data_IF_465568928948
#
_entry.id   IF_465568928948
#
_cell.length_a   1.000
_cell.length_b   1.000
_cell.length_c   1.000
_cell.angle_alpha   90.00
_cell.angle_beta   90.00
_cell.angle_gamma   90.00
#
_symmetry.space_group_name_H-M   'P 1'
#
loop_
_entity.id
_entity.type
_entity.pdbx_description
1 polymer ?
#
# COMPACT_ATOMS: atom_id res chain seq x y z
N UNK A 1 -11.84 30.38 -21.28
CA UNK A 1 -11.89 29.18 -21.10
C UNK A 1 -11.89 28.89 -19.65
N UNK A 2 -12.75 29.03 -18.54
CA UNK A 2 -13.10 28.81 -17.55
C UNK A 2 -12.93 27.04 -16.86
N UNK A 3 -12.13 26.98 -16.46
CA UNK A 3 -11.92 25.07 -16.56
C UNK A 3 -13.04 24.87 -15.35
N UNK A 4 -14.04 24.59 -15.43
CA UNK A 4 -15.16 24.30 -13.96
C UNK A 4 -14.54 23.26 -13.45
N UNK A 5 -14.02 22.88 -12.70
CA UNK A 5 -13.31 22.17 -11.50
C UNK A 5 -14.38 21.18 -10.33
N UNK A 6 -15.92 22.11 -10.78
CA UNK A 6 -16.63 21.87 -9.43
C UNK A 6 -17.27 20.59 -9.40
N UNK A 7 -17.05 19.41 -10.37
CA UNK A 7 -17.84 18.32 -10.83
C UNK A 7 -16.85 16.99 -10.65
N UNK A 8 -15.78 17.32 -10.47
CA UNK A 8 -14.39 16.31 -9.97
C UNK A 8 -15.72 15.69 -9.23
N UNK A 9 -15.84 14.21 -9.09
CA UNK A 9 -16.15 13.23 -8.03
C UNK A 9 -15.15 13.07 -6.45
N UNK A 10 -15.56 14.15 -5.69
CA UNK A 10 -14.56 14.53 -4.55
C UNK A 10 -15.30 12.32 -4.27
N UNK A 11 -14.24 11.49 -4.54
CA UNK A 11 -14.78 10.35 -3.58
C UNK A 11 -14.27 10.88 -2.10
N UNK A 12 -15.27 11.04 -1.38
CA UNK A 12 -14.87 10.92 0.63
C UNK A 12 -14.51 9.16 0.58
N UNK A 13 -13.41 9.89 1.54
CA UNK A 13 -12.53 8.83 1.89
C UNK A 13 -13.18 7.78 2.81
N UNK A 14 -12.99 6.67 2.04
CA UNK A 14 -13.43 5.11 2.92
C UNK A 14 -12.39 5.15 3.50
N UNK A 15 -12.50 5.31 4.71
CA UNK A 15 -11.58 4.76 5.32
C UNK A 15 -10.03 3.62 5.06
N UNK A 16 -9.11 3.86 4.97
CA UNK A 16 -7.92 2.95 4.71
C UNK A 16 -7.87 1.83 5.57
N UNK A 17 -7.82 0.58 5.43
CA UNK A 17 -7.13 -0.52 6.06
C UNK A 17 -6.26 -0.53 6.16
N UNK A 18 -5.68 -0.49 7.61
CA UNK A 18 -4.03 -0.49 7.90
C UNK A 18 -3.45 -1.39 8.30
N UNK A 19 -2.42 -2.68 7.74
CA UNK A 19 -2.00 -3.42 8.49
C UNK A 19 -0.20 -3.25 8.24
N UNK A 20 0.31 -3.28 9.72
CA UNK A 20 1.91 -3.67 9.64
C UNK A 20 2.40 -5.18 9.23
N UNK A 21 2.97 -5.62 8.25
CA UNK A 21 3.34 -7.06 7.92
C UNK A 21 5.11 -7.20 8.11
N UNK A 22 5.35 -8.08 8.82
CA UNK A 22 6.53 -8.91 9.03
C UNK A 22 7.00 -9.94 8.24
N UNK A 23 8.26 -9.94 7.57
CA UNK A 23 8.89 -11.04 6.91
C UNK A 23 10.01 -11.87 7.71
N UNK A 24 9.88 -13.26 7.70
CA UNK A 24 11.40 -13.34 7.92
C UNK A 24 12.76 -13.35 7.98
N UNK A 25 13.49 -12.62 8.85
CA UNK A 25 14.58 -12.63 8.49
C UNK A 25 14.63 -11.16 7.81
N UNK A 26 16.17 -10.49 7.77
CA UNK A 26 16.63 -8.95 7.75
C UNK A 26 16.45 -8.70 6.27
N UNK A 27 15.91 -9.69 5.02
CA UNK A 27 15.80 -9.65 3.89
C UNK A 27 14.35 -8.73 3.00
N UNK A 28 13.62 -8.71 3.89
CA UNK A 28 12.25 -7.65 3.72
C UNK A 28 11.28 -8.93 3.26
N UNK A 29 10.68 -8.53 2.44
CA UNK A 29 10.01 -9.56 1.87
C UNK A 29 10.28 -10.23 0.37
N UNK A 30 10.20 -11.10 0.67
CA UNK A 30 10.25 -12.49 -0.62
C UNK A 30 9.63 -12.01 -1.78
N UNK A 31 10.10 -12.27 -3.15
CA UNK A 31 9.36 -12.40 -4.16
C UNK A 31 8.07 -12.88 -4.24
N UNK A 32 8.14 -13.93 -3.54
CA UNK A 32 6.91 -14.96 -3.84
C UNK A 32 5.70 -13.91 -2.99
N UNK A 33 6.15 -13.67 -1.43
CA UNK A 33 5.40 -12.96 -1.18
C UNK A 33 4.56 -11.46 -1.48
N UNK A 34 5.87 -11.25 -2.24
CA UNK A 34 5.15 -9.94 -3.05
C UNK A 34 4.41 -10.30 -4.38
N UNK A 35 4.38 -11.32 -5.20
CA UNK A 35 3.78 -11.76 -5.94
C UNK A 35 2.60 -12.03 -5.43
N UNK A 36 2.56 -12.73 -4.40
CA UNK A 36 0.72 -13.21 -3.49
C UNK A 36 0.43 -11.78 -3.50
N UNK A 37 0.84 -10.70 -2.61
CA UNK A 37 0.16 -9.83 -2.23
C UNK A 37 -0.28 -8.65 -3.59
N UNK A 38 0.45 -9.29 -4.44
CA UNK A 38 0.29 -8.29 -6.24
C UNK A 38 -0.77 -8.99 -6.66
N UNK A 39 -1.15 -10.44 -7.05
CA UNK A 39 -2.00 -10.78 -7.37
C UNK A 39 -3.39 -11.01 -6.55
N UNK A 40 -3.52 -10.75 -5.24
CA UNK A 40 -4.11 -10.78 -4.47
C UNK A 40 -5.00 -9.28 -4.37
N UNK A 41 -4.50 -8.67 -4.66
CA UNK A 41 -4.58 -7.12 -4.22
C UNK A 41 -5.34 -6.10 -5.40
N UNK A 42 -4.78 -6.94 -7.34
CA UNK A 42 -5.08 -6.77 -8.05
C UNK A 42 -6.34 -5.72 -8.37
N UNK A 43 -7.26 -6.36 -7.73
CA UNK A 43 -8.80 -5.90 -8.16
C UNK A 43 -9.25 -4.05 -6.91
N UNK A 44 -8.21 -4.22 -6.52
CA UNK A 44 -8.46 -2.88 -5.42
C UNK A 44 -7.69 -1.72 -5.14
N UNK A 45 -7.91 -0.63 -4.99
CA UNK A 45 -6.76 0.26 -4.63
C UNK A 45 -5.99 -0.02 -3.31
N UNK A 46 -4.76 -0.34 -3.14
CA UNK A 46 -3.72 0.02 -2.03
C UNK A 46 -2.64 0.53 -2.02
N UNK A 47 -2.31 1.24 -1.51
CA UNK A 47 -0.62 1.80 -1.51
C UNK A 47 0.53 0.94 0.00
N UNK A 48 1.48 1.03 -0.15
CA UNK A 48 2.62 0.46 0.43
C UNK A 48 3.44 1.21 0.44
N UNK A 49 4.09 1.02 2.20
CA UNK A 49 5.75 1.66 2.15
C UNK A 49 6.34 0.40 3.27
N UNK A 50 7.97 0.32 2.67
CA UNK A 50 8.74 -0.31 2.81
C UNK A 50 9.21 -0.01 4.21
N UNK A 51 9.75 -0.79 4.69
CA UNK A 51 10.38 -0.65 6.18
C UNK A 51 11.31 -1.99 6.43
N UNK A 52 12.43 -1.39 7.67
CA UNK A 52 13.60 -1.91 7.00
C UNK A 52 13.27 -3.38 7.88
N UNK A 53 12.05 -3.99 8.83
CA UNK A 53 11.82 -5.22 8.81
C UNK A 53 10.35 -5.77 8.16
N UNK A 54 9.65 -5.04 7.37
CA UNK A 54 8.79 -5.72 6.57
C UNK A 54 7.82 -4.29 5.55
N UNK A 55 6.36 -4.24 5.62
CA UNK A 55 6.24 -3.37 4.76
C UNK A 55 4.95 -3.20 6.13
N UNK A 56 3.76 -1.99 5.60
CA UNK A 56 3.12 -0.91 5.55
C UNK A 56 2.14 -0.99 4.28
N UNK A 57 1.02 -1.74 4.76
CA UNK A 57 -0.18 -2.06 4.09
C UNK A 57 -1.60 -1.21 4.36
N UNK A 58 -1.70 -0.50 3.61
CA UNK A 58 -2.89 0.48 3.68
C UNK A 58 -4.19 -0.29 2.04
N UNK A 59 -5.35 -0.36 2.11
CA UNK A 59 -6.06 -1.29 1.35
C UNK A 59 -7.74 -0.39 1.32
N UNK A 60 -8.47 -0.56 0.77
CA UNK A 60 -9.84 0.10 0.94
C UNK A 60 -10.46 -0.39 1.32
N UNK A 61 -10.11 -2.07 1.59
CA UNK A 61 -10.99 -3.31 2.03
C UNK A 61 -10.01 -4.14 3.41
N UNK A 62 -10.54 -4.40 4.10
CA UNK A 62 -9.92 -5.32 4.86
C UNK A 62 -8.89 -6.65 4.21
N UNK A 63 -7.80 -7.23 4.02
CA UNK A 63 -7.09 -8.18 3.47
C UNK A 63 -6.59 -9.25 5.07
N UNK A 64 -7.02 -9.14 6.35
CA UNK A 64 -7.01 -10.11 7.08
C UNK A 64 -6.86 -11.48 6.48
N UNK A 65 -7.89 -12.06 5.98
CA UNK A 65 -7.63 -13.28 6.15
C UNK A 65 -6.37 -13.19 4.82
N UNK A 66 -6.07 -13.22 4.01
CA UNK A 66 -4.97 -12.96 3.00
C UNK A 66 -3.43 -13.01 3.88
N UNK A 67 -3.44 -12.18 5.10
CA UNK A 67 -2.26 -11.94 5.79
C UNK A 67 -2.23 -12.94 6.53
N UNK A 68 -3.21 -13.85 7.35
CA UNK A 68 -3.17 -15.28 7.93
C UNK A 68 -2.95 -16.18 6.96
N UNK A 69 -3.57 -16.16 5.67
CA UNK A 69 -3.09 -17.07 4.56
C UNK A 69 -1.71 -17.13 4.29
N UNK A 70 -0.54 -15.75 4.24
CA UNK A 70 0.40 -15.87 4.14
C UNK A 70 1.20 -16.09 5.34
N UNK A 71 0.76 -15.86 6.75
CA UNK A 71 1.34 -16.48 8.00
C UNK A 71 1.50 -18.14 7.48
N UNK A 72 0.20 -18.74 7.51
CA UNK A 72 -0.25 -20.12 7.36
C UNK A 72 0.93 -20.57 6.37
N UNK A 73 1.49 -20.12 5.28
CA UNK A 73 2.31 -20.32 4.35
C UNK A 73 3.76 -19.89 4.51
N UNK A 74 3.75 -19.54 5.42
CA UNK A 74 4.83 -18.88 5.95
C UNK A 74 5.87 -18.25 5.27
N UNK A 75 4.81 -17.53 4.42
CA UNK A 75 5.55 -16.22 3.70
C UNK A 75 5.91 -15.06 4.49
N UNK A 76 4.78 -14.84 5.49
CA UNK A 76 4.80 -13.83 6.45
C UNK A 76 5.43 -14.32 7.79
N UNK A 77 5.72 -13.54 8.82
CA UNK A 77 5.91 -13.89 9.87
C UNK A 77 5.05 -13.82 11.27
N UNK A 78 4.15 -12.23 10.18
CA UNK A 78 3.10 -11.86 11.47
C UNK A 78 2.37 -10.66 10.68
N UNK A 79 1.33 -9.95 11.08
CA UNK A 79 0.65 -8.88 11.11
C UNK A 79 -0.03 -8.12 12.06
N UNK A 80 -0.08 -7.01 11.99
CA UNK A 80 -0.57 -6.21 13.26
C UNK A 80 -1.86 -4.92 12.37
N UNK A 81 -2.73 -4.75 12.88
CA UNK A 81 -3.71 -4.11 12.68
C UNK A 81 -3.44 -2.58 12.87
N UNK A 82 -3.46 -1.97 12.13
CA UNK A 82 -3.18 -0.26 12.46
C UNK A 82 -4.42 0.77 12.35
N UNK A 83 -3.92 1.66 12.60
CA UNK A 83 -4.53 3.24 12.39
C UNK A 83 -4.17 3.92 11.30
N UNK A 84 -4.28 4.35 9.99
CA UNK A 84 -3.59 5.58 9.47
C UNK A 84 -4.47 6.97 9.30
N UNK A 85 -3.64 7.48 10.20
CA UNK A 85 -4.22 9.31 9.67
C UNK A 85 -3.08 9.63 8.34
N UNK A 86 -3.91 10.12 7.42
CA UNK A 86 -3.08 10.88 6.28
C UNK A 86 -2.39 12.06 6.26
N UNK A 87 -1.46 12.70 5.94
CA UNK A 87 -0.74 13.47 6.45
C UNK A 87 -1.03 14.82 5.47
N UNK A 88 -2.69 15.23 5.25
CA UNK A 88 -3.59 15.75 4.74
C UNK A 88 -2.66 17.25 4.87
N UNK A 89 -2.43 17.65 5.40
CA UNK A 89 -2.01 18.98 5.81
C UNK A 89 -0.09 19.29 5.16
N UNK A 90 0.63 18.03 5.05
CA UNK A 90 1.90 18.15 4.51
C UNK A 90 1.66 18.01 2.70
N UNK A 91 0.05 17.81 2.20
CA UNK A 91 -0.04 17.08 0.76
C UNK A 91 -0.97 18.39 0.52
N UNK A 92 -1.12 19.17 1.23
CA UNK A 92 -2.00 20.57 0.71
C UNK A 92 -3.43 20.45 1.12
N UNK A 93 -3.85 19.64 1.80
CA UNK A 93 -5.50 19.90 2.30
C UNK A 93 -5.92 18.53 2.03
N UNK A 94 -7.44 18.32 2.14
CA UNK A 94 -8.07 17.33 1.69
C UNK A 94 -7.86 16.61 -0.06
N UNK A 95 -7.92 17.58 -0.17
CA UNK A 95 -7.92 17.63 -2.57
C UNK A 95 -6.40 16.93 -2.71
N UNK A 96 -5.35 17.97 -1.92
CA UNK A 96 -3.96 16.87 -2.37
C UNK A 96 -3.86 16.06 -1.94
N UNK A 97 -4.64 15.65 -0.80
CA UNK A 97 -4.53 14.14 -0.14
C UNK A 97 -5.15 13.02 -0.87
N UNK A 98 -6.25 13.30 -1.87
CA UNK A 98 -7.11 12.47 -2.23
C UNK A 98 -6.27 12.15 -4.07
N UNK A 99 -5.58 13.45 -4.08
CA UNK A 99 -4.43 13.21 -5.48
C UNK A 99 -3.07 12.21 -5.03
N UNK A 100 -2.73 12.79 -3.73
CA UNK A 100 -1.61 11.71 -3.50
C UNK A 100 -1.77 10.21 -3.09
N UNK A 101 -3.02 9.98 -2.71
CA UNK A 101 -3.46 8.33 -2.66
C UNK A 101 -3.53 8.25 -4.00
N UNK A 102 -4.24 8.41 -5.38
CA UNK A 102 -4.23 8.40 -6.62
C UNK A 102 -2.67 7.83 -7.40
N UNK A 103 -1.85 8.77 -7.14
CA UNK A 103 -0.71 8.07 -6.98
C UNK A 103 0.09 7.26 -6.47
N UNK A 104 0.21 7.29 -5.20
CA UNK A 104 0.35 5.99 -4.37
C UNK A 104 -0.29 4.69 -4.95
N UNK A 105 -1.43 4.60 -4.92
CA UNK A 105 -1.50 3.69 -5.36
C UNK A 105 -1.57 3.39 -7.18
N UNK A 106 -1.44 4.02 -7.78
CA UNK A 106 -0.78 4.06 -9.06
C UNK A 106 0.86 3.26 -9.21
N UNK A 107 1.63 3.84 -8.06
CA UNK A 107 2.95 3.75 -8.18
C UNK A 107 3.49 2.01 -7.45
N UNK A 108 2.08 1.86 -6.30
CA UNK A 108 2.01 0.71 -5.47
C UNK A 108 1.86 -0.64 -6.43
N UNK A 109 1.09 -0.35 -7.69
CA UNK A 109 0.57 -1.41 -8.00
C UNK A 109 1.72 -1.83 -8.92
N UNK A 110 2.83 -1.30 -9.62
CA UNK A 110 4.02 -1.27 -10.31
C UNK A 110 4.94 -1.90 -9.29
N UNK A 111 5.69 -1.39 -8.04
CA UNK A 111 6.13 -1.11 -7.53
C UNK A 111 6.46 -2.40 -6.60
N UNK A 112 5.00 -2.96 -5.70
CA UNK A 112 4.87 -4.59 -5.19
C UNK A 112 5.22 -5.85 -5.88
N UNK A 113 4.93 -5.80 -7.43
CA UNK A 113 5.27 -7.33 -8.15
C UNK A 113 7.07 -7.19 -7.69
N UNK A 114 7.92 -5.73 -8.15
CA UNK A 114 9.49 -5.88 -7.67
C UNK A 114 9.75 -5.89 -6.57
N UNK A 115 8.94 -6.05 -5.89
CA UNK A 115 9.08 -6.00 -4.05
C UNK A 115 9.80 -7.24 -3.73
N UNK A 116 11.09 -7.46 -3.45
CA UNK A 116 12.09 -8.36 -3.09
C UNK A 116 13.20 -8.81 -4.46
N UNK A 117 13.29 -8.06 -5.60
CA UNK A 117 14.31 -8.18 -6.11
C UNK A 117 15.49 -6.71 -5.47
N UNK A 118 16.44 -7.12 -5.22
CA UNK A 118 17.49 -6.32 -4.70
C UNK A 118 17.63 -4.81 -5.25
N UNK A 119 17.53 -5.30 -6.96
CA UNK A 119 17.75 -4.02 -8.10
C UNK A 119 16.11 -2.81 -7.66
N UNK A 120 15.33 -3.17 -7.26
CA UNK A 120 14.08 -2.77 -7.41
C UNK A 120 13.58 -2.03 -6.21
N UNK A 121 15.00 -1.64 -5.46
CA UNK A 121 14.32 -0.83 -4.37
C UNK A 121 14.18 0.79 -4.56
N UNK A 122 14.59 1.66 -5.46
CA UNK A 122 14.68 2.95 -6.10
C UNK A 122 13.52 3.20 -7.03
N UNK A 123 12.53 2.45 -7.17
CA UNK A 123 11.53 2.44 -7.96
C UNK A 123 9.80 2.68 -7.58
N UNK A 124 10.15 3.09 -6.19
CA UNK A 124 8.81 3.58 -5.66
C UNK A 124 8.71 4.93 -4.86
N UNK A 125 7.83 6.07 -5.37
CA UNK A 125 7.88 7.25 -4.97
C UNK A 125 7.46 7.35 -3.38
N UNK A 126 6.91 6.47 -2.78
CA UNK A 126 6.96 6.44 -1.28
C UNK A 126 8.51 5.57 -0.60
N UNK A 127 9.06 5.71 -0.41
CA UNK A 127 10.19 5.04 0.27
C UNK A 127 10.32 5.02 1.42
#
# INVERSE_FOLDING_TARGET
MVVDDEDLPITAEKGWWHASVSFPGDAGVSPEAAQALSSALHDQRFHFLRKAAGLRLRTERSVADLLDGLVADQLASGWVGGIYEPEIEAFGGPEGMDVAHDVFCADSRAALAETGDRGARERCVLL
#
